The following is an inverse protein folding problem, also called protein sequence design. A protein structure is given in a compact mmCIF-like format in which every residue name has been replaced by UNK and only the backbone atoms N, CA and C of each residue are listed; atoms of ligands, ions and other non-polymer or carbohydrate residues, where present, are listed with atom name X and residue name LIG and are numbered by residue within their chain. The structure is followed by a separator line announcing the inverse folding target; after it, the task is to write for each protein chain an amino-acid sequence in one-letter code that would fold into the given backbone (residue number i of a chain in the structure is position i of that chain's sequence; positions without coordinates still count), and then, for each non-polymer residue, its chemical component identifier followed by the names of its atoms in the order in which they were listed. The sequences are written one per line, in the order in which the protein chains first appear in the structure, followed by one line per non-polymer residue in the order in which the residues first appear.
data_IF_135210287825
#
_entry.id   IF_135210287825
#
_cell.length_a   1.000
_cell.length_b   1.000
_cell.length_c   1.000
_cell.angle_alpha   90.00
_cell.angle_beta   90.00
_cell.angle_gamma   90.00
#
_symmetry.space_group_name_H-M   'P 1'
#
loop_
_entity.id
_entity.type
_entity.pdbx_description
1 polymer ?
#
# COMPACT_ATOMS: atom_id res chain seq x y z
N UNK A 1 55.03 23.35 80.10
CA UNK A 1 55.65 22.69 79.20
C UNK A 1 55.48 21.44 78.59
N UNK A 2 55.53 21.47 77.10
CA UNK A 2 54.72 20.53 76.39
C UNK A 2 53.14 20.73 76.09
N UNK A 3 53.59 21.61 74.70
CA UNK A 3 52.35 21.73 73.84
C UNK A 3 51.98 20.63 72.89
N UNK A 4 51.05 19.83 72.70
CA UNK A 4 50.64 19.06 71.83
C UNK A 4 50.84 19.63 70.09
N UNK A 5 51.74 19.17 69.43
CA UNK A 5 51.89 20.02 68.18
C UNK A 5 50.66 19.20 67.37
N UNK A 6 50.00 19.99 66.85
CA UNK A 6 48.81 19.40 65.79
C UNK A 6 49.67 19.17 64.67
N UNK A 7 49.86 18.00 64.08
CA UNK A 7 50.84 17.73 62.62
C UNK A 7 49.43 18.49 61.60
N UNK A 8 49.93 18.68 60.47
CA UNK A 8 49.28 19.54 59.83
C UNK A 8 49.00 18.17 58.18
N UNK A 9 48.16 18.10 58.08
CA UNK A 9 48.05 17.19 56.56
C UNK A 9 48.33 17.61 55.30
N UNK A 10 49.26 17.16 54.43
CA UNK A 10 49.56 17.08 53.73
C UNK A 10 48.31 17.65 52.35
N UNK A 11 49.18 18.51 50.93
CA UNK A 11 48.07 19.23 50.16
C UNK A 11 47.71 17.94 49.41
N UNK A 12 46.73 17.82 49.00
CA UNK A 12 45.94 17.01 48.27
C UNK A 12 46.61 17.03 46.89
N UNK A 13 46.88 16.15 46.31
CA UNK A 13 47.02 15.96 44.58
C UNK A 13 45.74 16.48 43.84
N UNK A 14 45.92 17.39 43.10
CA UNK A 14 44.43 17.66 41.86
C UNK A 14 44.93 16.45 41.15
N UNK A 15 43.94 15.89 40.84
CA UNK A 15 43.92 15.18 40.11
C UNK A 15 43.46 15.61 38.66
N UNK A 16 44.37 15.18 37.42
CA UNK A 16 44.05 15.85 36.54
C UNK A 16 42.24 16.06 35.52
N UNK A 17 41.83 16.69 35.50
CA UNK A 17 40.09 16.65 34.87
C UNK A 17 40.65 16.98 33.60
N UNK A 18 39.25 16.02 33.55
CA UNK A 18 39.16 15.04 32.02
C UNK A 18 38.61 16.32 31.32
N UNK A 19 39.34 16.23 29.99
CA UNK A 19 39.33 17.12 29.33
C UNK A 19 37.89 17.21 28.26
N UNK A 20 37.25 18.58 27.87
CA UNK A 20 35.49 18.81 28.00
C UNK A 20 35.44 17.87 26.50
N UNK A 21 34.43 16.84 27.08
CA UNK A 21 34.21 16.36 25.97
C UNK A 21 33.64 17.36 24.53
N UNK A 22 34.62 17.23 23.45
CA UNK A 22 34.06 17.32 22.32
C UNK A 22 32.84 16.80 21.75
N UNK A 23 31.51 17.14 21.72
CA UNK A 23 30.32 17.03 21.03
C UNK A 23 30.58 17.45 19.45
N UNK A 24 30.83 15.77 19.21
CA UNK A 24 31.42 15.85 17.68
C UNK A 24 29.99 16.36 17.07
N UNK A 25 29.34 17.15 16.81
CA UNK A 25 28.42 17.18 15.95
C UNK A 25 28.64 16.74 14.81
N UNK A 26 27.89 15.33 14.54
CA UNK A 26 28.23 14.20 12.93
C UNK A 26 27.12 15.33 12.76
N UNK A 27 27.48 15.82 10.83
CA UNK A 27 26.72 16.64 10.38
C UNK A 27 25.39 15.36 10.32
N UNK A 28 24.32 14.99 10.75
CA UNK A 28 23.32 14.49 10.17
C UNK A 28 23.06 14.44 8.24
N UNK A 29 23.61 13.10 8.14
CA UNK A 29 23.84 12.82 6.34
C UNK A 29 22.29 13.04 6.12
N UNK A 30 21.73 13.94 5.39
CA UNK A 30 20.47 14.50 4.75
C UNK A 30 19.98 12.67 5.25
N UNK A 31 18.87 12.63 5.24
CA UNK A 31 18.27 11.54 5.48
C UNK A 31 17.61 10.90 4.32
N UNK A 32 18.12 10.52 3.26
CA UNK A 32 18.24 10.04 1.81
C UNK A 32 16.87 8.83 1.39
N UNK A 33 16.57 8.67 2.50
CA UNK A 33 15.16 7.75 3.20
C UNK A 33 13.85 8.53 2.84
N UNK A 34 13.84 10.01 3.51
CA UNK A 34 12.98 10.69 3.71
C UNK A 34 12.59 11.00 2.04
N UNK A 35 13.62 11.67 1.20
CA UNK A 35 13.30 12.16 -0.19
C UNK A 35 12.92 10.78 -1.19
N UNK A 36 12.81 9.68 -0.70
CA UNK A 36 12.32 8.57 -1.50
C UNK A 36 10.80 7.99 -0.89
N UNK A 37 10.71 8.78 -0.09
CA UNK A 37 9.32 8.46 0.68
C UNK A 37 8.23 10.04 -0.23
N UNK A 38 7.08 8.97 -0.86
CA UNK A 38 5.92 10.15 -1.25
C UNK A 38 4.72 10.51 -0.49
N UNK A 39 4.72 11.51 -0.01
CA UNK A 39 3.41 12.12 0.51
C UNK A 39 2.52 12.28 -0.25
N UNK A 40 1.05 11.64 -0.43
CA UNK A 40 -0.23 11.88 -0.98
C UNK A 40 -1.52 12.07 0.17
N UNK A 41 -2.39 13.26 -0.29
CA UNK A 41 -2.95 13.68 0.37
C UNK A 41 -4.13 14.08 -0.13
N UNK A 42 -5.01 14.18 0.44
CA UNK A 42 -6.63 14.72 0.35
C UNK A 42 -7.64 15.22 1.34
N UNK A 43 -7.92 16.63 0.83
CA UNK A 43 -8.98 17.00 1.78
C UNK A 43 -10.31 17.14 1.45
N UNK A 44 -11.68 16.96 2.16
CA UNK A 44 -12.95 17.06 1.65
C UNK A 44 -13.67 17.26 2.90
N UNK A 45 -15.07 17.10 2.53
CA UNK A 45 -16.04 17.20 3.33
C UNK A 45 -16.28 16.56 4.53
N UNK A 46 -15.75 15.37 3.94
CA UNK A 46 -15.52 13.81 5.09
C UNK A 46 -14.23 14.07 6.02
N UNK A 47 -13.52 15.01 5.56
CA UNK A 47 -12.34 14.95 6.77
C UNK A 47 -10.95 15.15 5.65
N UNK A 48 -9.44 14.72 6.00
CA UNK A 48 -8.52 14.60 5.52
C UNK A 48 -8.16 13.14 4.91
N UNK A 49 -7.56 12.86 3.85
CA UNK A 49 -7.13 11.12 3.94
C UNK A 49 -5.67 11.46 3.62
N UNK A 50 -4.78 10.65 4.07
CA UNK A 50 -3.21 10.59 3.84
C UNK A 50 -2.70 9.61 3.73
N UNK A 51 -1.43 9.24 2.70
CA UNK A 51 -0.78 8.52 2.80
C UNK A 51 0.56 8.48 2.25
N UNK A 52 1.53 7.93 3.03
CA UNK A 52 3.14 7.94 3.18
C UNK A 52 3.15 6.67 2.10
N UNK A 53 4.19 6.80 1.33
CA UNK A 53 4.29 5.20 0.59
C UNK A 53 5.64 5.44 0.15
N UNK A 54 6.71 4.71 0.58
CA UNK A 54 7.91 4.34 0.28
C UNK A 54 8.34 3.34 -0.86
N UNK A 55 9.19 3.13 -1.90
CA UNK A 55 9.38 2.32 -3.09
C UNK A 55 10.63 2.22 -3.76
N UNK A 56 11.26 1.01 -3.10
CA UNK A 56 12.60 0.49 -3.60
C UNK A 56 12.77 1.01 -5.12
N UNK A 57 14.01 0.87 -5.19
CA UNK A 57 14.42 0.40 -6.80
C UNK A 57 14.02 -0.74 -7.49
N UNK A 58 13.63 -1.63 -7.05
CA UNK A 58 12.69 -2.68 -7.45
C UNK A 58 11.51 -3.09 -7.37
N UNK A 59 10.79 -2.01 -6.91
CA UNK A 59 9.11 -1.75 -7.18
C UNK A 59 8.51 -1.91 -5.54
N UNK A 60 9.33 -2.78 -4.97
CA UNK A 60 8.90 -3.32 -3.64
C UNK A 60 8.14 -2.22 -2.87
N UNK A 61 7.25 -1.93 -1.84
CA UNK A 61 6.74 -1.01 -1.54
C UNK A 61 6.34 -1.33 0.27
N UNK A 62 6.40 0.19 0.81
CA UNK A 62 5.72 0.16 2.10
C UNK A 62 4.72 1.65 2.11
N UNK A 63 3.97 1.54 2.68
CA UNK A 63 2.89 2.29 2.44
C UNK A 63 2.33 2.45 4.09
N UNK A 64 2.43 3.58 4.81
CA UNK A 64 1.17 4.02 5.97
C UNK A 64 0.29 5.20 5.79
N UNK A 65 -1.12 4.86 5.77
CA UNK A 65 -2.11 5.59 5.63
C UNK A 65 -2.66 5.82 6.87
N UNK A 66 -3.85 7.26 6.80
CA UNK A 66 -4.23 7.70 7.91
C UNK A 66 -5.63 8.04 6.74
N UNK A 67 -7.07 8.02 7.88
CA UNK A 67 -7.84 9.10 7.47
C UNK A 67 -8.48 9.45 8.98
N UNK A 68 -8.65 10.29 8.56
CA UNK A 68 -9.40 11.62 10.16
C UNK A 68 -10.07 12.56 9.26
N UNK A 69 -11.32 12.19 10.30
CA UNK A 69 -12.36 13.27 10.03
C UNK A 69 -12.84 13.80 11.26
N UNK A 70 -13.84 14.72 11.23
CA UNK A 70 -14.07 15.71 12.31
C UNK A 70 -14.67 14.76 13.88
N UNK A 71 -14.85 13.82 13.83
CA UNK A 71 -14.83 12.81 14.94
C UNK A 71 -13.40 12.29 15.25
N UNK A 72 -12.54 12.53 14.79
CA UNK A 72 -11.18 12.06 15.28
C UNK A 72 -10.46 10.90 13.74
N UNK A 73 -9.65 9.94 14.29
CA UNK A 73 -9.09 9.11 13.44
C UNK A 73 -10.33 8.17 12.99
N UNK A 74 -10.46 8.15 11.72
CA UNK A 74 -11.45 6.90 11.27
C UNK A 74 -10.30 5.59 10.97
N UNK A 75 -9.52 5.39 10.75
CA UNK A 75 -8.91 4.43 9.72
C UNK A 75 -6.92 4.90 10.35
N UNK A 76 -6.36 3.75 10.36
CA UNK A 76 -4.88 3.51 10.22
C UNK A 76 -4.38 2.33 9.19
N UNK A 77 -4.02 2.89 8.22
CA UNK A 77 -3.78 1.49 7.06
C UNK A 77 -2.14 1.74 7.04
N UNK A 78 -1.84 -0.14 7.35
CA UNK A 78 -0.05 -0.10 6.97
C UNK A 78 -0.25 -1.14 5.79
N UNK A 79 0.87 -1.11 5.16
CA UNK A 79 0.49 -2.11 3.58
C UNK A 79 2.12 -2.38 4.03
N UNK A 80 2.61 -3.38 3.09
CA UNK A 80 4.04 -3.72 2.30
C UNK A 80 4.03 -4.97 0.87
N UNK A 81 4.43 -4.30 0.22
CA UNK A 81 4.68 -4.69 -1.30
C UNK A 81 5.17 -5.60 -1.18
N UNK A 82 6.06 -6.77 -2.23
CA UNK A 82 7.04 -7.58 -2.81
C UNK A 82 6.79 -7.43 -4.18
N UNK A 83 7.49 -7.23 -4.63
CA UNK A 83 7.93 -6.92 -6.23
C UNK A 83 8.84 -7.95 -6.76
N UNK A 84 8.60 -9.00 -7.49
CA UNK A 84 9.29 -10.08 -7.78
C UNK A 84 9.57 -9.48 -9.48
N UNK A 85 11.17 -10.09 -9.60
CA UNK A 85 11.51 -9.61 -10.84
C UNK A 85 11.03 -10.55 -11.66
N UNK A 86 10.55 -10.10 -13.31
CA UNK A 86 9.69 -10.42 -14.29
C UNK A 86 10.27 -11.95 -14.61
N UNK A 87 11.81 -12.40 -14.50
CA UNK A 87 12.74 -13.47 -14.70
C UNK A 87 11.85 -14.70 -13.42
N UNK A 88 11.69 -14.46 -12.68
CA UNK A 88 11.48 -15.11 -11.42
C UNK A 88 9.94 -15.48 -11.35
N UNK A 89 9.87 -17.13 -10.98
CA UNK A 89 8.31 -17.64 -10.65
C UNK A 89 7.81 -17.18 -9.93
N UNK A 90 8.44 -16.51 -9.05
CA UNK A 90 8.08 -15.72 -7.60
C UNK A 90 6.84 -15.03 -7.99
N UNK A 91 5.58 -14.76 -7.52
CA UNK A 91 4.51 -13.66 -7.46
C UNK A 91 4.57 -12.34 -6.79
N UNK A 92 4.19 -11.47 -7.18
CA UNK A 92 4.08 -9.97 -6.35
C UNK A 92 3.32 -10.46 -5.39
N UNK A 93 3.82 -10.08 -4.08
CA UNK A 93 2.90 -9.84 -2.94
C UNK A 93 2.51 -8.86 -2.77
N UNK A 94 1.48 -8.61 -1.82
CA UNK A 94 1.15 -7.59 -0.73
C UNK A 94 0.45 -8.03 0.21
N UNK A 95 0.90 -7.30 1.41
CA UNK A 95 0.27 -7.66 2.60
C UNK A 95 -0.46 -6.53 3.15
N UNK A 96 -1.68 -6.23 3.88
CA UNK A 96 -2.26 -5.03 4.59
C UNK A 96 -2.38 -5.36 5.70
N UNK A 97 -2.81 -4.33 7.13
CA UNK A 97 -3.33 -4.40 7.80
C UNK A 97 -4.05 -2.85 8.22
N UNK A 98 -5.33 -2.58 8.66
CA UNK A 98 -5.96 -1.77 9.04
C UNK A 98 -6.65 -1.82 9.95
N UNK A 99 -7.04 -0.84 10.81
CA UNK A 99 -7.47 -0.59 12.30
C UNK A 99 -8.40 0.87 11.67
N UNK A 100 -9.58 0.52 12.59
CA UNK A 100 -10.52 1.71 13.04
C UNK A 100 -10.65 1.67 14.47
N UNK A 101 -10.65 2.98 14.85
CA UNK A 101 -9.93 3.28 16.46
C UNK A 101 -11.57 3.03 16.58
N UNK A 102 -11.39 2.75 18.30
CA UNK A 102 -13.00 2.76 18.57
C UNK A 102 -13.58 1.03 18.58
N UNK A 103 -13.02 -0.04 17.33
CA UNK A 103 -13.80 -1.00 16.58
C UNK A 103 -12.79 -2.15 17.26
N UNK A 104 -13.35 -3.44 17.86
CA UNK A 104 -12.61 -3.89 18.30
C UNK A 104 -12.30 -4.77 16.65
N UNK A 105 -10.85 -5.87 16.79
CA UNK A 105 -10.20 -6.32 15.56
C UNK A 105 -8.96 -5.40 14.24
N UNK A 106 -8.76 -6.44 13.79
CA UNK A 106 -7.70 -5.76 12.82
C UNK A 106 -8.19 -5.95 11.41
N UNK A 107 -8.57 -5.26 10.32
CA UNK A 107 -8.52 -5.68 9.04
C UNK A 107 -7.76 -6.23 8.60
N UNK A 108 -7.29 -7.39 7.79
CA UNK A 108 -6.00 -7.62 6.84
C UNK A 108 -6.44 -8.12 5.65
N UNK A 109 -5.58 -8.05 5.11
CA UNK A 109 -6.03 -8.23 3.62
C UNK A 109 -4.07 -9.00 3.02
N UNK A 110 -4.25 -9.60 2.03
CA UNK A 110 -2.71 -10.31 1.52
C UNK A 110 -3.40 -10.76 -0.01
N UNK A 111 -2.57 -10.08 -0.85
CA UNK A 111 -2.41 -10.00 -1.97
C UNK A 111 -1.42 -10.86 -2.63
N UNK A 112 -1.34 -12.07 -3.81
CA UNK A 112 -0.84 -12.87 -4.46
C UNK A 112 -1.16 -12.11 -6.07
N UNK A 113 -0.15 -11.73 -6.87
CA UNK A 113 -0.45 -11.74 -8.26
C UNK A 113 1.08 -11.46 -9.24
N UNK A 114 0.46 -12.78 -10.46
CA UNK A 114 1.59 -13.10 -11.68
C UNK A 114 1.35 -12.32 -12.57
N UNK A 115 2.42 -11.60 -13.37
CA UNK A 115 1.53 -11.41 -14.91
C UNK A 115 2.48 -12.56 -15.80
N UNK A 116 1.37 -13.48 -16.32
CA UNK A 116 1.83 -14.98 -17.56
C UNK A 116 2.05 -14.26 -18.79
N UNK A 117 3.13 -14.30 -19.89
CA UNK A 117 3.51 -14.08 -21.00
C UNK A 117 3.23 -15.16 -21.61
N UNK A 118 2.10 -15.30 -22.50
CA UNK A 118 1.77 -16.26 -23.40
C UNK A 118 1.12 -15.74 -24.70
N UNK A 119 2.13 -16.08 -25.40
CA UNK A 119 1.47 -16.11 -27.15
C UNK A 119 0.73 -14.29 -27.02
N UNK A 120 1.78 -13.41 -26.70
CA UNK A 120 1.26 -12.16 -27.13
C UNK A 120 0.53 -11.48 -25.89
N UNK A 121 -0.25 -12.18 -24.95
CA UNK A 121 -1.61 -11.63 -24.22
C UNK A 121 -0.20 -11.85 -23.13
N UNK A 122 -0.73 -10.41 -21.59
CA UNK A 122 -0.10 -10.93 -20.45
C UNK A 122 -1.09 -10.61 -19.61
N UNK A 123 -2.09 -11.32 -19.30
CA UNK A 123 -2.99 -11.68 -18.32
C UNK A 123 -2.18 -11.71 -16.81
N UNK A 124 -2.98 -11.33 -15.90
CA UNK A 124 -2.64 -11.09 -14.56
C UNK A 124 -3.25 -12.02 -13.91
N UNK A 125 -2.49 -13.42 -13.31
CA UNK A 125 -3.68 -14.18 -12.19
C UNK A 125 -3.42 -13.48 -10.77
N UNK A 126 -4.61 -13.32 -9.93
CA UNK A 126 -4.27 -13.05 -8.43
C UNK A 126 -5.24 -13.93 -7.51
N UNK A 127 -4.49 -14.18 -6.21
CA UNK A 127 -5.17 -14.41 -5.75
C UNK A 127 -5.22 -13.15 -3.91
N UNK A 128 -6.51 -13.54 -3.77
CA UNK A 128 -6.70 -12.16 -2.88
C UNK A 128 -7.69 -12.46 -1.60
N UNK A 129 -6.72 -12.42 -0.34
CA UNK A 129 -7.46 -13.22 1.02
C UNK A 129 -7.59 -12.05 2.28
N UNK A 130 -8.71 -11.34 2.67
CA UNK A 130 -9.14 -10.93 3.44
C UNK A 130 -9.50 -11.98 4.77
N UNK A 131 -10.06 -11.12 5.79
CA UNK A 131 -11.07 -11.21 7.12
C UNK A 131 -12.22 -12.43 6.72
N UNK A 132 -12.70 -11.88 5.74
CA UNK A 132 -13.71 -12.28 5.46
C UNK A 132 -14.15 -13.11 3.94
N UNK A 133 -13.33 -13.35 3.15
CA UNK A 133 -13.15 -13.62 2.03
C UNK A 133 -11.98 -14.27 1.60
N UNK A 134 -11.76 -14.95 0.83
CA UNK A 134 -10.49 -15.54 -0.31
C UNK A 134 -11.02 -15.21 -1.86
N UNK A 135 -10.35 -14.63 -2.62
CA UNK A 135 -10.85 -14.81 -3.88
C UNK A 135 -9.50 -15.12 -5.13
N UNK A 136 -9.90 -15.97 -5.99
CA UNK A 136 -9.01 -15.81 -7.25
C UNK A 136 -9.23 -15.16 -8.22
N UNK A 137 -8.56 -14.41 -8.93
CA UNK A 137 -8.81 -13.49 -9.98
C UNK A 137 -7.62 -13.31 -11.13
N UNK A 138 -8.26 -13.43 -12.52
CA UNK A 138 -7.08 -12.79 -13.54
C UNK A 138 -7.65 -11.94 -14.36
N UNK A 139 -7.09 -11.10 -15.06
CA UNK A 139 -7.12 -9.61 -15.37
C UNK A 139 -6.59 -9.93 -16.79
N UNK A 140 -7.02 -9.24 -17.71
CA UNK A 140 -6.83 -9.11 -19.16
C UNK A 140 -6.64 -7.83 -19.40
N UNK A 141 -5.62 -7.32 -19.72
CA UNK A 141 -5.52 -5.59 -21.44
C UNK A 141 -5.46 -6.48 -22.11
N UNK A 142 -6.10 -5.45 -23.12
CA UNK A 142 -5.36 -5.51 -25.05
C UNK A 142 -6.06 -4.42 -25.29
N UNK A 143 -4.82 -3.83 -26.07
CA UNK A 143 -5.29 -2.91 -27.04
C UNK A 143 -5.42 -3.10 -28.41
N UNK A 144 -7.17 -3.34 -28.78
CA UNK A 144 -7.56 -4.02 -29.73
C UNK A 144 -6.91 -3.27 -31.02
N UNK A 145 -7.18 -1.96 -31.04
CA UNK A 145 -6.72 -1.18 -32.30
C UNK A 145 -6.79 0.40 -31.76
N UNK A 146 -5.56 1.16 -32.41
CA UNK A 146 -5.17 2.34 -31.92
C UNK A 146 -6.66 3.08 -31.29
N UNK A 147 -6.22 3.20 -29.70
CA UNK A 147 -7.42 4.28 -29.07
C UNK A 147 -8.42 3.33 -28.58
N UNK A 148 -8.71 1.87 -29.23
CA UNK A 148 -9.25 0.76 -28.18
C UNK A 148 -8.97 -0.08 -27.48
N UNK A 149 -8.95 0.15 -26.02
CA UNK A 149 -8.60 -0.55 -25.24
C UNK A 149 -9.84 -1.38 -24.56
N UNK A 150 -9.47 -2.98 -24.33
CA UNK A 150 -10.36 -3.88 -23.87
C UNK A 150 -9.69 -4.42 -22.58
N UNK A 151 -10.45 -4.17 -21.22
CA UNK A 151 -10.23 -4.75 -20.19
C UNK A 151 -11.27 -5.78 -19.79
N UNK A 152 -10.69 -7.09 -19.56
CA UNK A 152 -11.38 -8.07 -18.77
C UNK A 152 -11.12 -8.75 -17.23
N UNK A 153 -12.34 -8.58 -16.66
CA UNK A 153 -11.70 -9.57 -15.07
C UNK A 153 -12.35 -10.03 -14.54
N UNK A 154 -11.88 -11.46 -14.35
CA UNK A 154 -12.60 -12.35 -13.61
C UNK A 154 -12.44 -12.68 -12.42
N UNK A 155 -13.46 -12.80 -11.53
CA UNK A 155 -12.86 -12.89 -10.26
C UNK A 155 -13.69 -13.66 -9.08
N UNK A 156 -13.52 -14.69 -8.81
CA UNK A 156 -14.04 -15.89 -7.72
C UNK A 156 -14.25 -15.61 -6.38
N UNK A 157 -14.90 -15.09 -5.97
CA UNK A 157 -14.62 -14.74 -4.53
C UNK A 157 -15.44 -15.82 -3.81
N UNK A 158 -14.64 -16.46 -2.38
CA UNK A 158 -14.82 -17.48 -1.67
C UNK A 158 -15.46 -17.09 -0.36
N UNK A 159 -16.40 -16.69 -0.04
CA UNK A 159 -16.89 -16.08 1.33
C UNK A 159 -16.46 -17.71 2.31
N UNK A 160 -15.89 -17.22 3.36
CA UNK A 160 -15.56 -18.18 4.62
C UNK A 160 -17.03 -18.63 5.14
N UNK A 161 -17.72 -18.08 5.48
CA UNK A 161 -18.63 -18.49 6.37
C UNK A 161 -20.27 -19.14 5.14
N UNK A 162 -19.78 -19.33 4.11
CA UNK A 162 -21.24 -19.63 3.17
C UNK A 162 -20.42 -20.71 2.14
N UNK A 163 -19.01 -20.82 2.16
CA UNK A 163 -18.64 -22.18 1.03
C UNK A 163 -18.88 -21.92 -0.44
N UNK A 164 -19.79 -20.56 -0.94
CA UNK A 164 -20.40 -20.57 -1.98
C UNK A 164 -19.22 -19.94 -2.80
N UNK A 165 -18.57 -20.17 -3.29
CA UNK A 165 -18.04 -19.50 -5.07
C UNK A 165 -19.17 -18.95 -5.98
N UNK A 166 -19.12 -17.17 -6.37
CA UNK A 166 -20.09 -16.91 -7.12
C UNK A 166 -18.96 -15.93 -7.92
N UNK A 167 -18.63 -16.55 -9.62
CA UNK A 167 -17.95 -16.08 -10.31
C UNK A 167 -18.53 -14.63 -10.79
N UNK A 168 -17.56 -13.36 -10.78
CA UNK A 168 -18.14 -12.15 -11.42
C UNK A 168 -17.24 -12.02 -12.64
N UNK A 169 -17.46 -11.39 -13.78
CA UNK A 169 -16.99 -10.94 -14.89
C UNK A 169 -17.36 -9.45 -14.82
N UNK A 170 -15.94 -8.92 -15.23
CA UNK A 170 -16.27 -7.63 -15.79
C UNK A 170 -15.43 -7.32 -16.87
N UNK A 171 -15.92 -6.51 -17.88
CA UNK A 171 -15.59 -6.24 -18.94
C UNK A 171 -15.38 -4.53 -19.10
N UNK A 172 -14.78 -4.28 -19.40
CA UNK A 172 -14.29 -2.51 -19.79
C UNK A 172 -14.11 -2.32 -20.81
N UNK A 173 -14.31 -1.71 -22.01
CA UNK A 173 -13.91 -1.09 -23.05
C UNK A 173 -14.14 0.25 -23.16
N UNK A 174 -12.56 0.71 -23.44
CA UNK A 174 -12.59 2.18 -23.41
C UNK A 174 -11.99 2.59 -24.61
N UNK A 175 -12.73 3.55 -25.04
CA UNK A 175 -12.39 4.20 -26.51
C UNK A 175 -12.23 5.60 -26.58
N UNK A 176 -10.67 6.04 -26.86
CA UNK A 176 -10.06 7.22 -27.04
C UNK A 176 -10.58 8.65 -27.85
N UNK A 177 -11.23 9.11 -27.69
CA UNK A 177 -12.01 10.45 -28.35
C UNK A 177 -11.11 11.86 -28.59
N UNK A 178 -11.60 12.38 -29.66
CA UNK A 178 -11.16 14.16 -28.93
C UNK A 178 -11.40 14.50 -28.18
N UNK A 179 -11.03 14.98 -27.48
CA UNK A 179 -11.16 15.64 -25.32
C UNK A 179 -11.31 14.62 -24.31
N UNK A 180 -11.28 13.08 -24.59
CA UNK A 180 -11.76 12.81 -23.71
C UNK A 180 -11.64 11.01 -23.59
N UNK A 181 -12.28 10.20 -23.13
CA UNK A 181 -12.90 8.90 -23.60
C UNK A 181 -14.51 8.77 -23.16
N UNK A 182 -14.48 7.75 -23.59
CA UNK A 182 -16.18 6.67 -23.53
C UNK A 182 -14.89 5.26 -22.76
N UNK A 183 -15.65 5.07 -21.52
CA UNK A 183 -15.61 3.88 -20.84
C UNK A 183 -16.85 3.00 -20.70
N UNK A 184 -17.37 1.95 -21.71
CA UNK A 184 -18.35 0.92 -21.76
C UNK A 184 -18.23 -0.12 -20.48
N UNK A 185 -18.81 -0.15 -19.65
CA UNK A 185 -19.09 -1.50 -18.52
C UNK A 185 -19.90 -2.21 -18.74
N UNK A 186 -19.36 -3.40 -18.87
CA UNK A 186 -20.15 -4.95 -18.83
C UNK A 186 -20.07 -5.85 -17.34
N UNK A 187 -21.10 -5.53 -16.48
CA UNK A 187 -20.39 -6.47 -14.95
C UNK A 187 -21.56 -7.20 -14.95
N UNK A 188 -20.90 -8.79 -14.40
CA UNK A 188 -22.02 -9.66 -14.10
C UNK A 188 -21.80 -10.75 -12.94
N UNK A 189 -22.72 -11.52 -12.63
CA UNK A 189 -22.16 -12.48 -11.54
C UNK A 189 -23.05 -13.48 -12.15
N UNK A 190 -21.82 -14.98 -11.99
CA UNK A 190 -22.59 -16.15 -12.74
C UNK A 190 -23.69 -16.87 -12.30
N UNK A 191 -24.11 -16.50 -10.53
CA UNK A 191 -25.60 -17.31 -9.98
C UNK A 191 -26.63 -16.37 -10.45
N UNK A 192 -26.60 -15.18 -11.15
CA UNK A 192 -27.56 -14.22 -11.60
C UNK A 192 -28.32 -14.30 -12.91
N UNK A 193 -27.19 -15.21 -13.76
CA UNK A 193 -27.43 -15.55 -15.14
C UNK A 193 -27.48 -13.98 -15.94
N UNK A 194 -27.96 -14.44 -16.76
CA UNK A 194 -27.87 -13.09 -18.03
C UNK A 194 -28.37 -11.79 -17.43
N UNK A 195 -29.83 -12.00 -16.62
CA UNK A 195 -30.62 -11.10 -15.54
C UNK A 195 -29.88 -10.45 -14.90
N UNK A 196 -28.73 -11.07 -14.12
CA UNK A 196 -27.93 -9.51 -13.42
C UNK A 196 -27.07 -9.40 -13.84
N UNK A 197 -26.92 -9.27 -15.61
CA UNK A 197 -26.27 -8.48 -16.08
C UNK A 197 -26.02 -6.69 -15.97
N UNK A 198 -25.50 -5.93 -15.31
CA UNK A 198 -25.38 -4.68 -15.92
C UNK A 198 -24.28 -4.27 -16.67
N UNK A 199 -25.04 -3.13 -17.85
CA UNK A 199 -24.28 -2.38 -18.65
C UNK A 199 -24.37 -1.04 -18.01
N UNK A 200 -23.37 -0.19 -18.62
CA UNK A 200 -23.35 1.38 -18.40
C UNK A 200 -22.19 1.89 -19.50
N UNK A 201 -22.23 3.00 -19.58
CA UNK A 201 -21.48 4.27 -20.37
C UNK A 201 -21.33 5.32 -19.82
N UNK A 202 -20.36 5.69 -19.56
CA UNK A 202 -19.96 7.07 -18.87
C UNK A 202 -18.73 7.68 -20.12
N UNK A 203 -18.66 9.18 -19.89
CA UNK A 203 -17.45 9.62 -20.57
C UNK A 203 -16.82 10.47 -19.78
N UNK A 204 -15.65 9.78 -19.81
CA UNK A 204 -14.37 10.56 -19.38
C UNK A 204 -13.82 11.82 -19.46
N UNK A 205 -14.07 13.38 -19.45
CA UNK A 205 -12.53 14.10 -20.20
C UNK A 205 -11.43 13.86 -19.39
N UNK A 206 -11.04 13.21 -18.62
CA UNK A 206 -9.86 13.05 -18.12
C UNK A 206 -9.09 14.18 -17.05
N UNK A 207 -8.04 14.51 -16.58
CA UNK A 207 -7.60 16.04 -16.12
C UNK A 207 -6.95 16.60 -17.05
#
# INVERSE_FOLDING_TARGET
PEFLKSESPAPAASSPSPAPLTHSHHPHKKNKFLEAVHFTGSFGSGGWKGDATWTNEHGSTLAVGSKISRRGVDEIEAKAGYKSHDWQWVPDMEVGASVVPGQPGVKYSAKMSKVLHSGGLSPTVSAELSNSEASLGTSLSKELRDGVDVEVDVKMPISGGSRKADVVVDTKTTYKVKGGKLVGTLGGKASSGLRGVSYGVSYDLGP
#
